data_IF_520309752470
#
_entry.id   IF_520309752470
#
_cell.length_a   1.000
_cell.length_b   1.000
_cell.length_c   1.000
_cell.angle_alpha   90.00
_cell.angle_beta   90.00
_cell.angle_gamma   90.00
#
_symmetry.space_group_name_H-M   'P 1'
#
loop_
_entity.id
_entity.type
_entity.pdbx_description
1 polymer ?
#
# COMPACT_ATOMS: atom_id res chain seq x y z
N UNK A 1 31.73 16.52 -4.03
CA UNK A 1 30.57 17.12 -3.03
C UNK A 1 30.54 17.74 -2.07
N UNK A 2 29.78 18.94 -1.98
CA UNK A 2 30.48 20.59 -1.24
C UNK A 2 30.26 20.22 0.67
N UNK A 3 31.45 21.07 0.81
CA UNK A 3 30.99 21.23 2.27
C UNK A 3 29.62 21.56 3.31
N UNK A 4 28.97 22.09 1.98
CA UNK A 4 27.24 21.96 2.40
C UNK A 4 26.37 21.13 3.16
N UNK A 5 26.97 20.25 2.25
CA UNK A 5 26.14 19.19 2.12
C UNK A 5 26.55 18.02 3.36
N UNK A 6 27.74 18.06 4.06
CA UNK A 6 28.10 17.16 5.35
C UNK A 6 28.04 18.04 6.38
N UNK A 7 27.38 19.19 6.76
CA UNK A 7 26.72 20.12 7.69
C UNK A 7 25.07 20.22 7.57
N UNK A 8 24.59 19.68 6.96
CA UNK A 8 22.90 20.24 6.54
C UNK A 8 22.40 18.81 6.35
N UNK A 9 23.08 17.63 5.95
CA UNK A 9 22.48 16.58 5.13
C UNK A 9 21.56 16.71 3.69
N UNK A 10 21.60 15.56 3.38
CA UNK A 10 20.90 15.05 2.24
C UNK A 10 19.62 15.77 2.44
N UNK A 11 18.89 16.26 0.79
CA UNK A 11 17.44 15.95 1.03
C UNK A 11 16.52 15.09 1.41
N UNK A 12 17.01 13.91 0.81
CA UNK A 12 16.74 12.46 1.43
C UNK A 12 16.67 12.34 2.45
N UNK A 13 17.70 12.77 3.43
CA UNK A 13 17.71 12.55 4.67
C UNK A 13 16.94 13.25 5.59
N UNK A 14 16.71 14.67 4.88
CA UNK A 14 15.29 15.31 6.02
C UNK A 14 14.48 14.93 5.98
N UNK A 15 14.12 14.16 4.62
CA UNK A 15 12.77 13.68 4.74
C UNK A 15 12.90 12.53 5.25
N UNK A 16 13.38 11.46 5.57
CA UNK A 16 13.44 10.69 6.47
C UNK A 16 13.10 10.95 7.39
N UNK A 17 13.64 11.89 7.87
CA UNK A 17 14.26 12.21 9.52
C UNK A 17 12.85 13.18 9.91
N UNK A 18 11.88 13.82 8.59
CA UNK A 18 10.38 13.90 8.37
C UNK A 18 9.50 13.10 9.13
N UNK A 19 9.85 11.69 8.25
CA UNK A 19 8.68 10.60 8.80
C UNK A 19 8.90 9.91 9.86
N UNK A 20 10.05 9.79 10.70
CA UNK A 20 10.42 8.99 10.93
C UNK A 20 9.61 9.11 12.62
N UNK A 21 8.74 10.15 12.50
CA UNK A 21 7.82 9.81 13.88
C UNK A 21 6.63 9.58 13.45
N UNK A 22 6.49 9.42 12.38
CA UNK A 22 5.11 8.72 11.73
C UNK A 22 5.37 7.07 12.16
N UNK A 23 6.69 6.72 11.33
CA UNK A 23 7.23 5.27 12.07
C UNK A 23 7.08 5.00 13.72
N UNK A 24 7.92 5.68 14.08
CA UNK A 24 7.69 5.56 15.72
C UNK A 24 6.44 5.59 16.03
N UNK A 25 5.47 6.01 15.50
CA UNK A 25 3.91 5.69 16.26
C UNK A 25 3.37 4.43 15.43
N UNK A 26 4.12 3.75 14.25
CA UNK A 26 3.35 2.97 13.70
C UNK A 26 3.82 1.36 14.71
N UNK A 27 5.69 1.75 15.08
CA UNK A 27 5.74 0.83 15.74
C UNK A 27 5.53 0.41 17.25
N UNK A 28 5.43 1.69 17.85
CA UNK A 28 4.28 1.91 19.30
C UNK A 28 3.07 1.54 19.39
N UNK A 29 1.98 1.14 17.93
CA UNK A 29 1.17 0.38 18.05
C UNK A 29 1.06 -1.26 18.25
N UNK A 30 2.09 -1.61 17.20
CA UNK A 30 2.69 -2.89 17.07
C UNK A 30 2.14 -4.10 18.14
N UNK A 31 2.25 -3.98 19.73
CA UNK A 31 2.37 -4.30 20.71
C UNK A 31 0.69 -4.73 21.04
N UNK A 32 0.24 -3.53 20.94
CA UNK A 32 -1.49 -3.62 21.01
C UNK A 32 -2.13 -4.22 19.69
N UNK A 33 -1.76 -4.08 18.66
CA UNK A 33 -2.19 -5.01 17.40
C UNK A 33 -1.85 -6.06 17.34
N UNK A 34 -0.59 -6.60 17.15
CA UNK A 34 -0.62 -8.19 17.08
C UNK A 34 -1.28 -9.02 18.34
N UNK A 35 -1.74 -7.93 19.13
CA UNK A 35 -2.97 -9.02 20.23
C UNK A 35 -4.17 -9.50 19.65
N UNK A 36 -4.89 -8.57 18.94
CA UNK A 36 -5.73 -8.71 18.16
C UNK A 36 -6.22 -9.94 17.59
N UNK A 37 -7.78 -10.48 17.33
CA UNK A 37 -7.73 -11.77 17.06
C UNK A 37 -7.53 -11.46 15.88
N UNK A 38 -8.33 -12.44 14.74
CA UNK A 38 -8.04 -12.35 13.49
C UNK A 38 -9.52 -11.43 12.67
N UNK A 39 -10.52 -11.52 13.40
CA UNK A 39 -11.74 -10.89 13.38
C UNK A 39 -11.91 -9.42 13.90
N UNK A 40 -10.95 -8.85 15.14
CA UNK A 40 -10.71 -7.81 15.41
C UNK A 40 -10.02 -6.76 14.70
N UNK A 41 -8.86 -7.65 13.91
CA UNK A 41 -8.23 -6.90 12.81
C UNK A 41 -8.58 -7.08 11.30
N UNK A 42 -9.35 -7.63 11.40
CA UNK A 42 -10.53 -7.38 9.83
C UNK A 42 -11.83 -6.58 10.05
N UNK A 43 -11.78 -6.39 11.27
CA UNK A 43 -13.16 -5.45 11.65
C UNK A 43 -12.24 -3.98 12.01
N UNK A 44 -11.04 -3.64 11.88
CA UNK A 44 -10.42 -2.09 12.23
C UNK A 44 -10.48 -1.62 10.20
N UNK A 45 -10.73 -2.72 9.50
CA UNK A 45 -11.13 -2.04 7.75
C UNK A 45 -12.92 -1.22 7.98
N UNK A 46 -13.96 -1.72 9.01
CA UNK A 46 -14.82 -1.09 8.98
C UNK A 46 -14.77 0.02 9.93
N UNK A 47 -14.30 -0.17 11.11
CA UNK A 47 -13.62 1.08 11.99
C UNK A 47 -13.20 2.30 11.35
N UNK A 48 -12.19 2.40 10.47
CA UNK A 48 -11.50 2.92 9.90
C UNK A 48 -12.48 4.24 8.83
N UNK A 49 -13.00 2.90 7.95
CA UNK A 49 -14.49 3.64 7.14
C UNK A 49 -15.01 4.18 7.78
N UNK A 50 -15.70 3.94 9.18
CA UNK A 50 -16.49 4.98 9.68
C UNK A 50 -16.02 6.08 10.13
N UNK A 51 -14.98 5.82 10.80
CA UNK A 51 -14.26 7.07 11.32
C UNK A 51 -13.67 8.20 10.23
N UNK A 52 -13.27 7.47 8.86
CA UNK A 52 -13.22 8.67 7.66
C UNK A 52 -14.29 9.09 7.32
N UNK A 53 -15.60 8.56 7.56
CA UNK A 53 -16.74 9.48 6.98
C UNK A 53 -17.55 9.88 8.06
N UNK A 54 -16.97 10.27 9.13
CA UNK A 54 -17.18 10.86 10.25
C UNK A 54 -16.17 12.40 10.20
N UNK A 55 -15.24 12.31 9.47
CA UNK A 55 -14.66 13.17 9.10
C UNK A 55 -12.62 13.72 9.49
N UNK A 56 -11.93 12.01 10.08
CA UNK A 56 -10.66 11.91 10.03
C UNK A 56 -10.10 12.27 9.07
N UNK A 57 -9.55 12.28 8.68
CA UNK A 57 -8.25 12.18 7.45
C UNK A 57 -7.58 11.05 7.12
N UNK A 58 -7.02 10.88 5.91
CA UNK A 58 -6.55 9.53 5.65
C UNK A 58 -4.63 9.60 6.50
N UNK A 59 -4.28 10.47 6.95
CA UNK A 59 -3.45 10.95 7.41
C UNK A 59 -3.21 10.92 9.17
N UNK A 60 -4.66 10.44 9.71
CA UNK A 60 -4.88 11.00 11.06
C UNK A 60 -4.99 9.64 11.22
N UNK A 61 -5.50 8.72 10.04
CA UNK A 61 -5.88 7.21 10.70
C UNK A 61 -4.50 6.45 9.93
N UNK A 62 -3.27 7.24 8.94
CA UNK A 62 -2.20 6.05 8.35
C UNK A 62 -1.51 5.36 9.65
N UNK A 63 -1.21 5.70 10.86
CA UNK A 63 -0.62 4.98 11.66
C UNK A 63 -0.97 4.07 12.01
N UNK A 64 -2.22 3.86 12.11
CA UNK A 64 -2.90 2.74 12.83
C UNK A 64 -3.21 1.81 11.72
N UNK A 65 -3.54 2.24 10.33
CA UNK A 65 -3.79 1.64 9.54
C UNK A 65 -2.28 1.12 8.71
N UNK A 66 -1.37 1.47 9.05
CA UNK A 66 -0.19 0.46 8.35
C UNK A 66 0.38 -0.46 9.30
N UNK A 67 -0.15 -0.42 10.56
CA UNK A 67 0.12 -1.34 12.00
C UNK A 67 -0.56 -1.97 11.67
N UNK A 68 -2.16 -2.44 11.09
CA UNK A 68 -3.19 -3.19 10.76
C UNK A 68 -2.60 -4.18 9.41
N UNK A 69 -1.79 -3.54 8.71
CA UNK A 69 -1.29 -3.60 7.16
C UNK A 69 -0.15 -4.63 7.58
N UNK A 70 0.85 -4.22 8.47
CA UNK A 70 1.85 -5.05 8.94
C UNK A 70 1.61 -6.59 9.83
N UNK A 71 0.92 -6.08 10.69
CA UNK A 71 0.39 -7.50 11.34
C UNK A 71 -0.22 -8.31 9.95
N UNK A 72 -1.39 -7.93 9.54
CA UNK A 72 -1.95 -8.75 8.45
C UNK A 72 -1.08 -9.12 7.58
N UNK A 73 -0.15 -8.79 7.14
CA UNK A 73 1.10 -9.26 6.06
C UNK A 73 1.63 -10.41 7.07
N UNK A 74 2.23 -10.15 8.02
CA UNK A 74 3.13 -11.14 8.65
C UNK A 74 1.97 -12.36 9.05
N UNK A 75 0.71 -12.26 9.66
CA UNK A 75 0.06 -13.52 9.70
C UNK A 75 -0.21 -14.64 7.94
N UNK A 76 -0.78 -13.62 7.39
CA UNK A 76 -0.78 -14.02 5.75
C UNK A 76 -0.05 -14.28 4.75
N UNK A 77 0.80 -13.72 5.07
CA UNK A 77 2.42 -14.11 3.64
C UNK A 77 3.58 -14.28 4.68
N UNK A 78 3.42 -14.01 5.78
CA UNK A 78 4.74 -14.55 6.94
C UNK A 78 5.94 -13.01 6.67
N UNK A 79 5.69 -12.17 6.31
CA UNK A 79 6.14 -11.09 6.22
C UNK A 79 5.75 -10.09 6.72
N UNK A 80 6.73 -9.45 7.89
CA UNK A 80 6.40 -7.90 8.40
C UNK A 80 7.55 -7.12 7.89
N UNK A 81 6.70 -6.06 7.68
CA UNK A 81 7.47 -4.61 6.57
C UNK A 81 8.06 -4.09 8.25
N UNK A 82 10.03 -4.15 7.23
CA UNK A 82 10.72 -3.45 8.03
C UNK A 82 10.53 -1.88 8.08
N UNK A 83 11.11 -1.24 8.74
CA UNK A 83 11.17 0.28 8.74
C UNK A 83 11.56 1.49 7.68
N UNK A 84 12.28 0.85 7.31
CA UNK A 84 12.52 1.30 5.74
C UNK A 84 11.62 1.08 4.46
N UNK A 85 10.84 0.00 4.49
CA UNK A 85 9.59 -0.47 4.26
C UNK A 85 8.26 0.93 4.68
N UNK A 86 8.12 0.41 5.93
CA UNK A 86 7.08 1.95 6.17
C UNK A 86 7.56 3.31 5.52
N UNK A 87 8.73 3.86 5.62
CA UNK A 87 9.21 5.15 5.27
C UNK A 87 8.66 5.33 3.50
N UNK A 88 9.01 3.72 2.62
CA UNK A 88 8.64 3.92 1.11
C UNK A 88 7.12 4.09 1.38
N UNK A 89 5.87 3.51 2.37
CA UNK A 89 5.17 3.47 2.25
C UNK A 89 4.13 4.81 2.80
N UNK A 90 4.97 5.88 3.17
CA UNK A 90 4.11 6.46 3.74
C UNK A 90 4.88 7.55 2.64
N UNK A 91 6.02 7.75 1.78
CA UNK A 91 6.77 8.95 0.91
C UNK A 91 5.28 8.60 -0.23
N UNK A 92 4.83 7.24 -1.02
CA UNK A 92 4.02 7.03 -1.91
C UNK A 92 3.03 7.72 -0.96
N UNK A 93 2.31 7.55 -0.22
CA UNK A 93 0.70 8.12 0.07
C UNK A 93 1.13 9.16 -0.08
N UNK A 94 2.13 10.26 0.01
CA UNK A 94 2.25 11.03 -0.18
C UNK A 94 2.29 11.89 -1.35
N UNK A 95 1.67 11.23 -2.51
CA UNK A 95 2.37 11.33 -3.76
C UNK A 95 3.83 11.38 -4.54
N UNK A 96 4.49 11.44 -3.76
CA UNK A 96 6.01 11.48 -4.14
C UNK A 96 6.57 10.22 -4.39
N UNK A 97 7.95 10.18 -4.78
CA UNK A 97 8.48 8.86 -5.33
C UNK A 97 9.17 8.41 -4.45
N UNK A 98 8.89 7.43 -4.04
CA UNK A 98 10.08 6.22 -3.49
C UNK A 98 11.34 5.43 -4.06
N UNK A 99 11.84 5.91 -4.18
CA UNK A 99 13.24 5.00 -4.78
C UNK A 99 13.36 4.12 -4.06
N UNK A 100 13.76 2.84 -4.57
CA UNK A 100 14.20 1.32 -3.75
C UNK A 100 14.78 0.73 -4.65
N UNK A 101 15.94 0.19 -4.18
CA UNK A 101 16.69 -1.02 -4.46
C UNK A 101 16.01 -2.38 -5.04
N UNK A 102 16.65 -2.82 -6.53
CA UNK A 102 15.78 -4.22 -6.69
C UNK A 102 16.06 -5.24 -5.30
N UNK A 103 15.16 -6.20 -4.97
CA UNK A 103 15.01 -7.01 -3.95
C UNK A 103 14.58 -6.67 -2.56
N UNK A 104 14.57 -5.43 -2.64
CA UNK A 104 14.30 -4.42 -1.07
C UNK A 104 12.62 -4.52 -0.81
N UNK A 105 11.70 -5.59 -1.32
CA UNK A 105 10.66 -5.59 -1.69
C UNK A 105 9.54 -4.52 -1.82
N UNK A 106 9.76 -4.23 -3.14
CA UNK A 106 8.72 -2.58 -3.67
C UNK A 106 7.00 -3.06 -3.67
N UNK A 107 6.84 -4.52 -3.85
CA UNK A 107 5.40 -5.08 -4.19
C UNK A 107 4.99 -4.80 -2.55
N UNK A 108 5.81 -4.88 -1.29
CA UNK A 108 5.19 -5.65 0.02
C UNK A 108 5.44 -4.18 0.38
N UNK A 109 6.12 -3.22 0.12
CA UNK A 109 5.71 -1.62 0.28
C UNK A 109 4.44 -0.93 -0.26
N UNK A 110 4.08 -1.18 -1.67
CA UNK A 110 3.11 -0.89 -1.98
C UNK A 110 1.33 -1.22 -1.37
N UNK A 111 1.68 -2.47 -0.46
CA UNK A 111 0.30 -2.91 0.24
C UNK A 111 0.03 -1.90 1.29
N UNK A 112 0.98 -1.16 1.90
CA UNK A 112 0.26 0.12 2.62
C UNK A 112 -0.59 1.19 2.70
N UNK A 113 0.24 1.96 1.27
CA UNK A 113 -0.34 2.92 0.82
C UNK A 113 -1.54 2.70 0.25
N UNK A 114 -2.07 1.61 -0.50
CA UNK A 114 -2.87 0.57 -1.16
C UNK A 114 -3.78 0.81 -0.43
N UNK A 115 -3.53 -0.11 0.54
CA UNK A 115 -4.91 -0.28 1.73
C UNK A 115 -5.62 0.70 2.09
N UNK A 116 -4.38 1.81 2.68
CA UNK A 116 -5.12 2.88 3.13
C UNK A 116 -6.13 3.83 2.40
N UNK A 117 -5.35 4.40 1.14
CA UNK A 117 -6.01 4.57 -0.08
C UNK A 117 -7.64 3.67 -0.17
N UNK A 118 -7.42 2.83 -0.04
CA UNK A 118 -8.86 2.04 -0.84
C UNK A 118 -9.78 1.62 0.22
N UNK A 119 -9.89 2.62 1.29
CA UNK A 119 -10.54 3.07 2.84
C UNK A 119 -11.56 3.98 2.39
N UNK A 120 -11.02 4.93 1.12
CA UNK A 120 -11.82 5.89 0.64
C UNK A 120 -13.26 5.30 -0.10
N UNK A 121 -12.82 3.73 -0.38
CA UNK A 121 -14.02 3.53 -1.45
C UNK A 121 -13.90 3.73 -2.81
N UNK A 122 -12.98 4.74 -3.15
CA UNK A 122 -12.88 5.13 -4.39
C UNK A 122 -12.13 4.64 -5.75
N UNK A 123 -11.28 3.69 -5.16
CA UNK A 123 -11.03 2.79 -5.59
C UNK A 123 -9.37 3.05 -5.59
N UNK A 124 -8.59 1.84 -5.69
CA UNK A 124 -7.44 2.16 -6.20
C UNK A 124 -6.54 1.09 -7.15
N UNK A 125 -5.93 2.15 -7.84
CA UNK A 125 -5.05 1.21 -9.11
C UNK A 125 -3.56 1.41 -8.98
N UNK A 126 -3.42 -0.01 -8.75
CA UNK A 126 -1.65 -1.00 -8.52
C UNK A 126 -1.28 -0.84 -10.36
N UNK A 127 -0.44 0.12 -10.80
CA UNK A 127 -0.38 -0.40 -12.37
C UNK A 127 1.73 -1.09 -12.19
N UNK A 128 1.53 -1.76 -13.25
CA UNK A 128 2.42 -2.51 -13.25
C UNK A 128 3.06 -3.20 -14.32
N UNK A 129 4.31 -2.90 -15.21
CA UNK A 129 4.93 -3.03 -16.46
C UNK A 129 4.12 -4.24 -17.09
N UNK A 130 3.61 -4.92 -16.74
CA UNK A 130 3.26 -6.31 -17.83
C UNK A 130 2.16 -6.92 -17.00
N UNK A 131 1.40 -8.52 -18.24
CA UNK A 131 0.71 -9.18 -17.42
C UNK A 131 1.07 -9.82 -16.32
N UNK A 132 2.38 -10.36 -16.42
CA UNK A 132 2.74 -11.32 -15.26
C UNK A 132 2.86 -10.86 -14.01
N UNK A 133 3.28 -9.67 -14.34
CA UNK A 133 3.52 -8.99 -12.75
C UNK A 133 2.20 -8.54 -12.42
N UNK A 134 1.33 -8.13 -13.02
CA UNK A 134 -0.06 -7.97 -12.31
C UNK A 134 -0.65 -8.83 -11.88
N UNK A 135 -0.43 -9.97 -12.74
CA UNK A 135 -1.39 -11.15 -11.82
C UNK A 135 -0.66 -11.99 -11.10
N UNK A 136 0.50 -11.33 -11.10
CA UNK A 136 1.70 -12.54 -9.71
C UNK A 136 1.20 -11.49 -8.36
N UNK A 137 0.88 -10.19 -8.62
CA UNK A 137 1.07 -9.50 -7.66
C UNK A 137 -0.50 -9.30 -6.66
N UNK A 138 -1.76 -9.71 -7.65
CA UNK A 138 -3.06 -9.62 -7.46
C UNK A 138 -3.12 -11.06 -6.94
N UNK A 139 -2.60 -12.27 -7.18
CA UNK A 139 -2.99 -13.52 -6.24
C UNK A 139 -1.97 -13.86 -5.14
N UNK A 140 -1.20 -13.21 -4.90
CA UNK A 140 0.26 -13.25 -3.75
C UNK A 140 -0.32 -11.66 -2.89
N UNK A 141 -0.21 -10.68 -3.41
CA UNK A 141 -0.60 -9.33 -1.92
C UNK A 141 -2.18 -9.34 -1.42
N UNK A 142 -3.05 -10.27 -2.85
CA UNK A 142 -4.22 -9.88 -2.67
C UNK A 142 -4.75 -10.93 -1.72
N UNK A 143 -3.81 -11.97 -1.29
CA UNK A 143 -4.35 -12.55 0.17
C UNK A 143 -4.54 -11.70 1.15
N UNK A 144 -3.89 -10.43 1.40
CA UNK A 144 -3.33 -9.43 2.54
C UNK A 144 -4.70 -8.97 2.31
N UNK A 145 -4.78 -8.10 1.01
CA UNK A 145 -6.19 -7.41 1.31
C UNK A 145 -7.42 -8.11 0.65
N UNK A 146 -7.63 -9.50 0.51
CA UNK A 146 -9.15 -10.16 1.16
C UNK A 146 -8.88 -10.58 2.26
N UNK A 147 -8.16 -10.35 3.19
CA UNK A 147 -8.05 -10.86 4.29
C UNK A 147 -8.78 -9.89 5.47
N UNK A 148 -8.15 -8.47 5.27
CA UNK A 148 -8.36 -7.16 5.69
C UNK A 148 -10.10 -6.18 4.86
N UNK A 149 -10.75 -7.65 4.29
CA UNK A 149 -12.18 -7.00 3.84
C UNK A 149 -12.00 -6.59 2.37
N UNK A 150 -10.86 -6.21 2.02
CA UNK A 150 -11.11 -5.27 0.61
C UNK A 150 -11.13 -6.38 -0.76
N UNK A 151 -11.84 -6.09 -1.76
CA UNK A 151 -12.04 -7.09 -3.11
C UNK A 151 -10.83 -6.82 -3.82
N UNK A 152 -10.68 -7.07 -4.60
CA UNK A 152 -9.14 -7.30 -5.75
C UNK A 152 -9.55 -7.51 -7.50
N UNK A 153 -9.41 -6.79 -7.84
CA UNK A 153 -9.32 -7.00 -9.74
C UNK A 153 -7.97 -7.30 -10.11
N UNK A 154 -8.09 -7.54 -11.07
CA UNK A 154 -7.11 -7.51 -12.04
C UNK A 154 -7.57 -7.56 -13.52
N UNK A 155 -6.59 -6.47 -14.16
CA UNK A 155 -6.86 -5.78 -15.76
C UNK A 155 -5.74 -6.35 -16.46
N UNK A 156 -5.85 -6.82 -17.75
CA UNK A 156 -4.76 -7.56 -18.30
C UNK A 156 -4.89 -7.09 -19.48
N UNK A 157 -3.83 -7.60 -20.59
CA UNK A 157 -4.34 -7.82 -22.22
C UNK A 157 -5.18 -8.98 -22.64
N UNK A 158 -6.30 -8.39 -23.59
CA UNK A 158 -7.02 -9.35 -24.13
C UNK A 158 -8.42 -9.32 -23.30
N UNK A 159 -8.88 -8.56 -22.19
CA UNK A 159 -10.30 -8.76 -21.71
C UNK A 159 -10.95 -8.09 -22.45
N UNK A 160 -12.31 -8.74 -22.33
CA UNK A 160 -13.21 -7.27 -22.94
C UNK A 160 -13.43 -6.48 -22.33
N UNK A 161 -14.35 -5.62 -22.23
CA UNK A 161 -15.06 -4.31 -22.24
C UNK A 161 -15.81 -4.99 -20.37
N UNK A 162 -16.25 -5.32 -20.71
CA UNK A 162 -17.28 -6.10 -19.96
C UNK A 162 -16.71 -6.90 -18.36
N UNK A 163 -15.46 -7.60 -18.80
CA UNK A 163 -14.55 -7.77 -17.71
C UNK A 163 -14.02 -6.47 -16.94
N UNK A 164 -13.43 -5.67 -18.05
CA UNK A 164 -12.92 -4.53 -17.67
C UNK A 164 -13.45 -3.91 -16.38
N UNK A 165 -14.80 -3.46 -16.87
CA UNK A 165 -15.58 -2.77 -15.81
C UNK A 165 -16.13 -3.50 -14.82
N UNK A 166 -16.01 -5.22 -14.77
CA UNK A 166 -16.16 -5.69 -13.47
C UNK A 166 -15.46 -5.55 -12.04
N UNK A 167 -13.84 -5.60 -13.00
CA UNK A 167 -13.14 -5.08 -11.90
C UNK A 167 -12.56 -3.97 -11.79
N UNK A 168 -13.02 -2.71 -12.80
CA UNK A 168 -13.00 -1.19 -11.71
C UNK A 168 -14.05 -1.11 -11.00
N UNK A 169 -15.20 -1.81 -10.95
CA UNK A 169 -15.81 -1.75 -9.95
C UNK A 169 -15.89 -2.64 -8.05
N UNK A 170 -14.34 -3.07 -8.21
CA UNK A 170 -13.80 -2.68 -6.80
C UNK A 170 -12.44 -2.42 -6.30
N UNK A 171 -12.65 -2.75 -4.81
CA UNK A 171 -11.77 -1.78 -3.90
C UNK A 171 -10.41 -1.77 -4.39
N UNK A 172 -9.69 -2.53 -5.03
CA UNK A 172 -8.41 -2.32 -6.01
C UNK A 172 -8.79 -3.00 -6.60
N UNK A 173 -7.26 -2.75 -7.89
CA UNK A 173 -7.10 -3.27 -9.15
C UNK A 173 -6.05 -3.18 -9.44
N UNK A 174 -5.27 -4.38 -9.69
CA UNK A 174 -4.06 -4.63 -10.17
C UNK A 174 -3.88 -4.59 -12.04
N UNK A 175 -3.40 -3.79 -12.51
CA UNK A 175 -3.21 -3.27 -14.06
C UNK A 175 -2.21 -3.55 -14.49
N UNK A 176 -2.15 -4.17 -15.88
CA UNK A 176 -0.56 -4.02 -16.65
C UNK A 176 -1.10 -2.93 -17.70
N UNK A 177 0.08 -2.12 -17.41
CA UNK A 177 0.76 -0.98 -18.70
C UNK A 177 0.36 -1.98 -19.55
N UNK A 178 -0.50 -0.62 -20.49
CA UNK A 178 -0.62 -1.45 -22.28
C UNK A 178 0.83 -1.43 -22.62
N UNK A 179 1.03 -2.00 -23.39
CA UNK A 179 2.23 -2.35 -24.09
C UNK A 179 2.31 -1.31 -25.79
N UNK A 180 3.22 -0.19 -25.81
CA UNK A 180 3.20 0.21 -27.26
C UNK A 180 2.15 -0.43 -28.84
N UNK A 181 2.44 -1.56 -28.58
CA UNK A 181 1.61 -2.81 -29.53
C UNK A 181 0.13 -2.09 -29.70
N UNK A 182 -0.66 -2.48 -28.55
CA UNK A 182 -2.13 -2.09 -28.53
C UNK A 182 -2.46 -0.62 -28.79
N UNK A 183 -1.50 0.22 -28.11
CA UNK A 183 -2.12 1.32 -28.91
C UNK A 183 -2.03 2.38 -30.13
N UNK A 184 -1.73 1.05 -31.13
CA UNK A 184 -1.59 1.52 -32.38
C UNK A 184 -2.69 0.81 -33.49
N UNK A 185 -3.88 0.41 -32.58
CA UNK A 185 -5.02 -0.73 -32.95
C UNK A 185 -6.13 -0.52 -32.89
#
# INVERSE_FOLDING_TARGET
MGLFSKIFGTYSEKEVKRVMPIVDKINGLEPEISKLSDEELTGKTQEFKKRLNEGETLDDILPEAFAVVREASKRVLGMRHFDVQLIGGIILHQGRIAEMKTGEGKTLVATLPVYLNALTGKGVHVVTVNDYLAKRDSEWMGKLYKFLGLSVGLVIAGMNSEQKQKAYNLSLIHISEPTRQEAIS
#
